data_IF_308750575127
#
_entry.id   IF_308750575127
#
_cell.length_a   1.000
_cell.length_b   1.000
_cell.length_c   1.000
_cell.angle_alpha   90.00
_cell.angle_beta   90.00
_cell.angle_gamma   90.00
#
_symmetry.space_group_name_H-M   'P 1'
#
loop_
_entity.id
_entity.type
_entity.pdbx_description
1 polymer ?
#
# COMPACT_ATOMS: atom_id res chain seq x y z
N UNK A 1 2.15 29.39 31.34
CA UNK A 1 1.44 29.31 29.79
C UNK A 1 2.12 28.41 29.33
N UNK A 2 0.91 27.13 29.40
CA UNK A 2 1.29 26.09 28.71
C UNK A 2 1.44 26.09 26.97
N UNK A 3 2.59 26.40 26.54
CA UNK A 3 3.57 27.25 25.47
C UNK A 3 2.88 25.28 24.47
N UNK A 4 1.73 25.64 23.58
CA UNK A 4 1.07 24.47 23.24
C UNK A 4 2.32 24.54 21.60
N UNK A 5 3.13 23.83 21.79
CA UNK A 5 4.47 23.56 21.03
C UNK A 5 3.75 22.19 20.71
N UNK A 6 3.50 21.58 19.82
CA UNK A 6 3.43 20.17 18.87
C UNK A 6 4.43 20.13 17.75
N UNK A 7 4.66 18.90 18.15
CA UNK A 7 6.36 17.73 17.17
C UNK A 7 5.85 18.38 15.96
N UNK A 8 6.51 18.41 15.04
CA UNK A 8 6.94 19.01 13.37
C UNK A 8 6.16 18.24 12.81
N UNK A 9 6.19 16.68 13.42
CA UNK A 9 5.55 15.51 12.51
C UNK A 9 4.50 14.88 13.01
N UNK A 10 3.93 15.05 13.75
CA UNK A 10 2.54 15.13 14.18
C UNK A 10 2.01 16.17 14.11
N UNK A 11 2.05 17.43 13.91
CA UNK A 11 0.93 18.43 13.06
C UNK A 11 1.10 18.02 11.71
N UNK A 12 2.51 17.33 10.97
CA UNK A 12 2.04 16.94 9.82
C UNK A 12 1.18 16.28 9.36
N UNK A 13 0.46 15.38 10.32
CA UNK A 13 -0.34 14.22 10.72
C UNK A 13 -1.51 14.90 10.75
N UNK A 14 -1.88 15.82 11.80
CA UNK A 14 -2.87 16.26 12.14
C UNK A 14 -3.43 17.11 10.25
N UNK A 15 -2.52 17.76 9.65
CA UNK A 15 -2.79 18.38 8.41
C UNK A 15 -3.30 17.50 7.50
N UNK A 16 -2.40 16.01 7.31
CA UNK A 16 -2.80 15.09 6.34
C UNK A 16 -4.68 14.31 6.95
N UNK A 17 -4.35 13.99 8.04
CA UNK A 17 -6.04 13.99 8.72
C UNK A 17 -7.08 14.89 8.44
N UNK A 18 -6.91 16.31 7.78
CA UNK A 18 -7.76 17.09 7.44
C UNK A 18 -7.99 16.86 5.82
N UNK A 19 -7.35 16.68 5.47
CA UNK A 19 -7.35 15.99 3.86
C UNK A 19 -8.63 14.63 3.30
N UNK A 20 -7.93 13.65 5.04
CA UNK A 20 -8.90 13.01 5.32
C UNK A 20 -10.25 12.93 5.36
N UNK A 21 -10.33 14.28 6.38
CA UNK A 21 -11.67 14.38 6.42
C UNK A 21 -12.66 15.25 4.97
N UNK A 22 -11.98 15.54 4.04
CA UNK A 22 -12.71 16.10 3.34
C UNK A 22 -13.43 14.87 2.14
N UNK A 23 -12.84 13.45 2.30
CA UNK A 23 -13.60 12.44 1.99
C UNK A 23 -14.67 11.91 2.84
N UNK A 24 -15.24 12.92 3.63
CA UNK A 24 -16.58 12.79 4.60
C UNK A 24 -17.54 14.24 4.40
N UNK A 25 -16.72 14.77 4.10
CA UNK A 25 -18.20 16.15 3.73
C UNK A 25 -19.24 15.31 2.52
N UNK A 26 -20.11 16.11 2.85
CA UNK A 26 -21.47 15.71 2.40
C UNK A 26 -21.54 16.38 0.95
N UNK A 27 -21.03 17.54 0.81
CA UNK A 27 -20.93 18.52 -0.08
C UNK A 27 -19.96 17.98 -1.22
N UNK A 28 -18.91 17.12 -1.17
CA UNK A 28 -18.49 16.67 -2.08
C UNK A 28 -18.71 15.52 -2.60
N UNK A 29 -18.66 15.59 -3.89
CA UNK A 29 -19.02 14.36 -5.05
C UNK A 29 -18.42 13.16 -4.71
N UNK A 30 -19.15 11.70 -4.49
CA UNK A 30 -18.34 10.36 -4.43
C UNK A 30 -16.98 10.26 -4.72
N UNK A 31 -16.75 11.01 -5.96
CA UNK A 31 -15.71 10.30 -6.94
C UNK A 31 -14.61 11.40 -6.54
N UNK A 32 -14.86 12.19 -6.46
CA UNK A 32 -13.78 13.14 -5.18
C UNK A 32 -13.39 13.05 -3.97
N UNK A 33 -14.41 12.45 -3.16
CA UNK A 33 -14.31 11.54 -1.69
C UNK A 33 -13.13 10.14 -2.14
N UNK A 34 -13.37 9.58 -3.31
CA UNK A 34 -12.00 8.94 -3.57
C UNK A 34 -10.71 9.52 -3.88
N UNK A 35 -10.43 10.72 -4.61
CA UNK A 35 -9.84 11.07 -4.80
C UNK A 35 -8.62 11.79 -3.60
N UNK A 36 -9.70 12.25 -2.61
CA UNK A 36 -9.26 12.54 -1.19
C UNK A 36 -8.74 11.51 -0.29
N UNK A 37 -9.04 10.36 -0.53
CA UNK A 37 -8.29 9.27 0.02
C UNK A 37 -7.24 8.79 -0.78
N UNK A 38 -6.84 8.80 -1.81
CA UNK A 38 -5.81 8.70 -2.78
C UNK A 38 -4.77 9.75 -2.73
N UNK A 39 -5.19 10.90 -2.27
CA UNK A 39 -4.22 12.29 -1.94
C UNK A 39 -4.02 12.00 -0.18
N UNK A 40 -4.85 10.99 0.81
CA UNK A 40 -4.43 11.37 1.77
C UNK A 40 -3.12 9.96 1.75
N UNK A 41 -3.06 8.84 0.92
CA UNK A 41 -2.27 8.00 0.71
C UNK A 41 -1.04 8.13 0.23
N UNK A 42 -1.19 9.05 -0.76
CA UNK A 42 -0.01 9.87 -1.49
C UNK A 42 1.04 10.65 -0.29
N UNK A 43 0.40 11.54 0.58
CA UNK A 43 1.49 12.26 0.70
C UNK A 43 1.51 11.00 2.30
N UNK A 44 0.79 10.08 2.59
CA UNK A 44 1.42 9.20 3.94
C UNK A 44 2.83 8.70 3.32
N UNK A 45 2.75 8.00 1.77
CA UNK A 45 3.71 7.65 1.47
C UNK A 45 4.69 8.50 1.44
N UNK A 46 4.93 9.86 1.06
CA UNK A 46 5.80 10.41 0.91
C UNK A 46 6.35 10.70 2.49
N UNK A 47 5.42 11.12 3.60
CA UNK A 47 5.74 11.54 5.14
C UNK A 47 6.53 10.06 4.81
N UNK A 48 6.10 8.90 4.96
CA UNK A 48 7.22 7.54 5.43
C UNK A 48 8.42 7.68 5.04
N UNK A 49 8.66 8.14 3.39
CA UNK A 49 9.65 8.23 2.68
C UNK A 49 10.63 9.34 3.26
N UNK A 50 10.44 10.24 3.76
CA UNK A 50 10.82 11.58 3.57
C UNK A 50 10.94 11.65 5.12
N UNK A 51 10.22 11.78 6.15
CA UNK A 51 10.01 12.21 7.21
C UNK A 51 10.58 10.94 8.73
N UNK A 52 9.72 9.70 8.23
CA UNK A 52 9.78 8.66 9.02
C UNK A 52 11.61 8.37 8.89
N UNK A 53 12.17 8.07 7.62
CA UNK A 53 13.58 8.15 7.05
C UNK A 53 14.27 8.43 7.97
N UNK A 54 14.48 9.92 7.86
CA UNK A 54 15.03 11.12 8.44
C UNK A 54 15.10 10.78 10.12
N UNK A 55 13.77 10.20 10.31
CA UNK A 55 13.73 10.34 11.78
C UNK A 55 14.17 9.01 12.46
N UNK A 56 14.41 7.82 11.53
CA UNK A 56 14.75 6.49 11.53
C UNK A 56 16.73 6.65 11.88
N UNK A 57 16.90 7.27 10.92
CA UNK A 57 18.25 7.56 10.75
C UNK A 57 18.79 8.27 12.18
N UNK A 58 18.15 9.55 12.17
CA UNK A 58 18.78 10.11 13.64
C UNK A 58 18.43 9.04 14.95
N UNK A 59 17.59 8.32 14.98
CA UNK A 59 17.45 7.14 15.64
C UNK A 59 18.49 6.51 16.03
N UNK A 60 19.17 5.95 15.18
CA UNK A 60 20.30 5.11 14.74
C UNK A 60 21.75 6.15 15.07
N UNK A 61 21.92 6.66 14.45
CA UNK A 61 23.06 7.60 14.96
C UNK A 61 23.37 8.91 15.91
N UNK A 62 22.12 9.49 16.50
CA UNK A 62 22.06 10.97 17.06
C UNK A 62 20.73 10.48 18.48
N UNK A 63 20.94 9.17 18.99
CA UNK A 63 19.80 9.05 19.91
C UNK A 63 19.55 9.70 20.96
N UNK A 64 20.64 10.45 21.37
CA UNK A 64 20.39 11.74 22.66
C UNK A 64 19.46 13.10 21.88
N UNK A 65 19.57 13.26 20.65
CA UNK A 65 19.20 14.23 20.02
C UNK A 65 17.53 14.38 20.02
N UNK A 66 17.19 15.52 20.60
CA UNK A 66 15.74 16.10 20.97
C UNK A 66 15.37 17.21 20.44
N UNK A 67 13.95 17.07 19.43
CA UNK A 67 13.40 18.07 19.26
C UNK A 67 12.99 19.19 20.04
N UNK A 68 13.33 20.78 19.50
CA UNK A 68 13.24 21.67 20.18
C UNK A 68 12.18 22.15 20.63
N UNK A 69 11.04 21.75 20.26
CA UNK A 69 9.45 22.08 20.70
C UNK A 69 8.84 21.32 21.83
N UNK A 70 9.52 19.72 21.89
CA UNK A 70 8.94 18.92 22.55
C UNK A 70 9.50 18.00 23.32
N UNK A 71 11.03 18.45 23.04
CA UNK A 71 12.22 17.68 23.79
C UNK A 71 11.61 16.42 23.65
N UNK A 72 11.30 15.59 22.41
CA UNK A 72 11.36 14.01 22.34
C UNK A 72 12.61 14.02 21.67
N UNK A 73 12.94 12.71 21.52
CA UNK A 73 14.23 11.91 21.55
C UNK A 73 13.57 11.34 19.89
N UNK A 74 14.49 10.83 18.39
CA UNK A 74 13.94 10.50 17.28
C UNK A 74 12.76 9.11 17.50
N UNK A 75 13.32 8.36 18.42
CA UNK A 75 12.42 7.21 18.87
C UNK A 75 11.10 7.65 19.24
N UNK A 76 11.38 8.49 20.55
CA UNK A 76 9.59 8.74 20.63
C UNK A 76 9.00 9.36 19.81
N UNK A 77 9.38 10.05 18.80
CA UNK A 77 8.49 11.13 17.57
C UNK A 77 8.38 9.62 16.92
N UNK A 78 9.07 8.69 16.97
CA UNK A 78 8.66 7.73 15.56
C UNK A 78 7.51 6.86 16.26
N UNK A 79 7.60 6.74 17.48
CA UNK A 79 6.45 5.94 18.29
C UNK A 79 5.09 6.46 18.33
N UNK A 80 5.70 7.60 18.83
CA UNK A 80 4.61 8.85 18.50
C UNK A 80 3.76 8.84 16.82
N UNK A 81 4.22 8.89 16.30
CA UNK A 81 4.22 8.93 15.20
C UNK A 81 3.27 7.85 14.27
N UNK A 82 4.12 6.27 14.12
CA UNK A 82 3.49 5.19 14.14
C UNK A 82 2.32 4.89 14.43
N UNK A 83 1.76 5.48 15.95
CA UNK A 83 0.76 5.13 17.09
C UNK A 83 -0.46 6.11 16.18
N UNK A 84 0.04 7.34 15.88
CA UNK A 84 -0.98 7.68 15.07
C UNK A 84 -1.57 7.72 14.11
N UNK A 85 -0.33 7.50 12.83
CA UNK A 85 -0.73 6.85 11.62
C UNK A 85 -1.81 5.14 11.78
N UNK A 86 -1.40 4.35 12.55
CA UNK A 86 -2.04 3.41 12.92
C UNK A 86 -3.91 4.05 12.83
N UNK A 87 -3.91 4.72 13.88
CA UNK A 87 -5.75 5.39 13.86
C UNK A 87 -5.52 6.13 12.84
N UNK A 88 -5.35 6.57 12.14
CA UNK A 88 -5.60 7.17 10.81
C UNK A 88 -5.81 6.15 9.68
N UNK A 89 -5.08 5.20 9.59
CA UNK A 89 -5.01 4.24 8.31
C UNK A 89 -6.52 3.54 9.06
N UNK A 90 -6.65 3.49 10.25
CA UNK A 90 -8.01 3.03 10.42
C UNK A 90 -9.23 3.65 9.97
N UNK A 91 -9.44 4.76 10.48
CA UNK A 91 -10.31 6.06 10.43
C UNK A 91 -10.33 5.78 8.49
N UNK A 92 -8.96 5.69 7.75
CA UNK A 92 -9.52 5.87 6.42
C UNK A 92 -10.15 4.57 5.33
N UNK A 93 -9.47 3.63 6.37
CA UNK A 93 -10.49 2.38 5.82
C UNK A 93 -12.14 2.06 6.27
N UNK A 94 -12.49 2.82 7.26
CA UNK A 94 -13.93 3.05 7.70
C UNK A 94 -14.36 4.26 6.44
N UNK A 95 -13.93 5.19 6.07
CA UNK A 95 -14.12 5.71 5.44
C UNK A 95 -14.28 5.39 3.89
N UNK A 96 -13.24 4.76 3.71
CA UNK A 96 -13.25 4.25 2.16
C UNK A 96 -14.38 2.90 1.74
N UNK A 97 -14.81 2.40 3.14
CA UNK A 97 -15.68 1.51 3.20
C UNK A 97 -17.17 2.00 2.75
N UNK A 98 -17.58 2.96 3.75
CA UNK A 98 -18.67 3.60 3.83
C UNK A 98 -19.01 4.74 2.19
N UNK A 99 -17.65 5.13 1.34
CA UNK A 99 -18.06 5.46 0.06
C UNK A 99 -18.18 4.62 -0.31
N UNK A 100 -17.44 3.50 -0.48
CA UNK A 100 -17.92 2.21 -1.71
C UNK A 100 -19.26 1.53 -1.33
N UNK A 101 -20.04 1.76 -0.08
CA UNK A 101 -21.24 1.34 -0.01
C UNK A 101 -22.20 2.28 -0.66
N UNK A 102 -22.00 3.60 -0.53
CA UNK A 102 -22.61 4.61 -0.91
C UNK A 102 -22.75 4.24 -2.35
N UNK A 103 -21.48 4.16 -3.29
CA UNK A 103 -21.05 4.06 -4.66
C UNK A 103 -21.86 2.81 -4.92
N UNK A 104 -22.24 1.31 -4.59
CA UNK A 104 -22.43 0.24 -4.44
C UNK A 104 -24.46 0.15 -4.72
N UNK A 105 -25.09 1.65 -3.99
CA UNK A 105 -26.38 1.88 -3.91
C UNK A 105 -26.33 2.62 -5.36
N UNK A 106 -25.32 3.08 -5.54
CA UNK A 106 -25.56 3.98 -7.46
C UNK A 106 -25.19 3.18 -8.71
N UNK A 107 -25.30 1.55 -8.31
CA UNK A 107 -24.44 0.12 -9.05
C UNK A 107 -23.15 0.64 -9.20
N UNK A 108 -22.45 1.52 -9.03
CA UNK A 108 -20.85 1.38 -9.03
C UNK A 108 -20.21 0.34 -8.01
N UNK A 109 -19.05 -0.07 -8.58
CA UNK A 109 -18.33 -0.91 -7.16
C UNK A 109 -17.21 -1.87 -7.72
N UNK A 110 -16.23 -2.30 -6.73
CA UNK A 110 -15.15 -3.27 -7.25
C UNK A 110 -15.79 -4.70 -6.68
N UNK A 111 -16.13 -5.93 -7.64
CA UNK A 111 -15.84 -7.03 -7.34
C UNK A 111 -14.68 -8.01 -6.85
N UNK A 112 -14.75 -8.95 -5.83
CA UNK A 112 -13.72 -9.92 -5.93
C UNK A 112 -13.75 -11.02 -6.96
N UNK A 113 -13.34 -11.40 -7.55
CA UNK A 113 -12.79 -12.17 -8.58
C UNK A 113 -13.92 -14.04 -7.75
N UNK A 114 -13.46 -14.00 -6.53
CA UNK A 114 -14.36 -15.37 -5.86
C UNK A 114 -15.43 -14.87 -5.64
N UNK A 115 -16.17 -13.29 -5.82
CA UNK A 115 -17.78 -13.14 -5.50
C UNK A 115 -17.90 -13.32 -6.74
N UNK A 116 -17.84 -13.46 -7.89
CA UNK A 116 -17.80 -13.62 -9.31
C UNK A 116 -18.93 -14.68 -9.36
N UNK A 117 -19.74 -15.09 -9.99
CA UNK A 117 -21.09 -16.14 -9.95
C UNK A 117 -21.29 -16.72 -11.65
N UNK A 118 -21.14 -15.62 -12.30
CA UNK A 118 -21.67 -15.51 -13.89
C UNK A 118 -20.10 -16.60 -14.23
N UNK A 119 -20.51 -17.30 -15.26
CA UNK A 119 -20.05 -18.68 -15.93
C UNK A 119 -18.85 -17.62 -16.95
N UNK A 120 -20.14 -17.09 -17.61
CA UNK A 120 -19.09 -16.40 -18.91
C UNK A 120 -18.18 -15.19 -18.24
N UNK A 121 -18.38 -14.52 -17.61
CA UNK A 121 -16.99 -13.74 -16.86
C UNK A 121 -15.89 -14.03 -16.55
N UNK A 122 -16.24 -15.36 -15.77
CA UNK A 122 -15.17 -16.26 -15.17
C UNK A 122 -14.40 -16.54 -16.35
N UNK A 123 -15.02 -17.17 -17.31
CA UNK A 123 -13.91 -17.58 -18.66
C UNK A 123 -13.55 -16.18 -19.36
N UNK A 124 -14.13 -15.11 -19.18
CA UNK A 124 -13.54 -14.12 -19.98
C UNK A 124 -12.76 -13.54 -18.39
N UNK A 125 -12.01 -13.72 -17.49
CA UNK A 125 -11.27 -13.41 -16.96
C UNK A 125 -10.18 -14.54 -16.67
N UNK A 126 -10.11 -15.76 -17.11
CA UNK A 126 -9.78 -16.62 -17.39
C UNK A 126 -9.06 -16.55 -18.48
N UNK A 127 -9.28 -16.45 -19.73
CA UNK A 127 -9.05 -16.43 -20.77
C UNK A 127 -8.01 -14.93 -20.79
N UNK A 128 -8.62 -13.75 -20.26
CA UNK A 128 -7.85 -12.28 -20.48
C UNK A 128 -6.43 -12.50 -19.40
N UNK A 129 -6.73 -13.60 -18.56
CA UNK A 129 -5.36 -13.92 -17.40
C UNK A 129 -4.52 -14.86 -18.47
N UNK A 130 -5.01 -15.61 -19.31
CA UNK A 130 -3.94 -16.67 -19.84
C UNK A 130 -3.02 -15.74 -21.12
N UNK A 131 -4.20 -15.05 -21.75
CA UNK A 131 -3.23 -13.94 -23.18
C UNK A 131 -2.96 -12.68 -22.64
N UNK A 132 -3.37 -12.09 -21.64
CA UNK A 132 -2.85 -10.80 -21.59
C UNK A 132 -1.97 -10.57 -20.14
N UNK A 133 -2.51 -10.90 -18.99
CA UNK A 133 -1.30 -10.94 -17.89
C UNK A 133 -0.72 -12.03 -17.60
N UNK A 134 -0.88 -13.40 -17.68
CA UNK A 134 0.49 -14.16 -17.58
C UNK A 134 1.65 -14.02 -18.60
N UNK A 135 1.74 -13.44 -19.75
CA UNK A 135 2.84 -13.29 -20.25
C UNK A 135 4.07 -12.31 -19.71
N UNK A 136 2.95 -11.34 -19.06
CA UNK A 136 3.35 -10.16 -18.82
C UNK A 136 4.17 -10.33 -17.12
N UNK A 137 3.76 -11.20 -16.40
CA UNK A 137 3.95 -11.63 -14.87
C UNK A 137 5.75 -12.22 -15.51
N UNK A 138 6.67 -11.63 -14.13
CA UNK A 138 7.61 -12.10 -14.30
C UNK A 138 7.74 -12.96 -12.22
N UNK A 139 7.34 -14.19 -12.21
CA UNK A 139 7.46 -14.70 -11.23
C UNK A 139 8.65 -15.12 -10.53
N UNK A 140 8.97 -15.32 -9.42
CA UNK A 140 10.23 -15.47 -8.54
C UNK A 140 10.38 -16.56 -8.27
N UNK A 141 10.71 -17.37 -7.56
CA UNK A 141 10.87 -18.63 -6.44
C UNK A 141 12.47 -18.71 -5.82
N UNK A 142 12.26 -17.99 -4.46
CA UNK A 142 12.85 -17.71 -3.26
C UNK A 142 13.65 -18.98 -3.08
N UNK A 143 15.20 -19.52 -2.95
CA UNK A 143 16.26 -20.29 -2.71
C UNK A 143 17.31 -19.75 -2.48
N UNK A 144 18.17 -20.38 -2.27
CA UNK A 144 19.70 -20.54 -1.71
C UNK A 144 20.41 -19.90 -3.15
N UNK A 145 19.87 -20.27 -4.83
CA UNK A 145 20.20 -20.07 -5.82
C UNK A 145 19.75 -18.48 -6.32
N UNK A 146 18.59 -18.02 -5.42
CA UNK A 146 17.88 -17.39 -6.43
C UNK A 146 17.42 -16.32 -5.09
N UNK A 147 17.83 -15.46 -4.26
CA UNK A 147 17.92 -15.14 -3.48
C UNK A 147 16.88 -13.86 -3.26
N UNK A 148 16.12 -13.52 -1.90
CA UNK A 148 14.99 -12.47 -2.10
C UNK A 148 15.18 -11.34 -2.90
N UNK A 149 14.57 -10.57 -3.66
CA UNK A 149 14.60 -10.26 -4.92
C UNK A 149 14.02 -8.68 -4.35
N UNK A 150 15.10 -7.69 -4.82
CA UNK A 150 14.78 -6.22 -4.81
C UNK A 150 13.55 -6.01 -5.53
N UNK A 151 12.87 -5.41 -4.17
CA UNK A 151 11.35 -5.18 -4.53
C UNK A 151 11.42 -3.70 -4.74
N UNK A 152 10.81 -3.72 -6.03
CA UNK A 152 10.63 -1.89 -6.31
C UNK A 152 9.63 -0.88 -5.68
N UNK A 153 10.25 0.33 -5.65
CA UNK A 153 9.27 0.92 -4.07
C UNK A 153 7.97 1.13 -4.71
N UNK A 154 6.88 1.34 -3.15
CA UNK A 154 5.65 1.62 -3.69
C UNK A 154 4.79 0.44 -4.58
N UNK A 155 5.85 -0.47 -5.14
CA UNK A 155 4.90 -1.67 -5.81
C UNK A 155 4.50 -2.58 -5.01
N UNK A 156 3.19 -3.05 -5.54
CA UNK A 156 2.72 -4.01 -5.37
C UNK A 156 2.78 -5.49 -5.56
N UNK A 157 3.07 -6.06 -4.73
CA UNK A 157 3.34 -7.67 -4.65
C UNK A 157 2.61 -8.16 -4.41
N UNK A 158 2.66 -9.86 -4.88
CA UNK A 158 1.88 -11.02 -4.18
C UNK A 158 3.05 -12.05 -3.97
N UNK A 159 3.03 -12.40 -2.40
CA UNK A 159 4.03 -13.31 -1.90
C UNK A 159 3.10 -14.62 -1.95
N UNK A 160 3.73 -15.73 -2.02
CA UNK A 160 2.80 -17.10 -1.59
C UNK A 160 3.98 -17.75 -0.80
N UNK A 161 3.53 -18.82 -0.27
CA UNK A 161 4.14 -19.47 0.51
C UNK A 161 3.77 -20.90 -0.18
N UNK A 162 5.12 -21.64 -0.84
CA UNK A 162 5.31 -22.73 -1.66
C UNK A 162 5.45 -23.85 -1.25
N UNK A 163 4.76 -25.10 -1.76
CA UNK A 163 5.08 -26.04 -0.50
C UNK A 163 5.58 -27.05 -2.40
N UNK A 164 6.80 -27.90 -2.81
CA UNK A 164 7.43 -28.41 -3.45
C UNK A 164 6.89 -29.99 -3.52
N UNK A 165 6.71 -30.67 -4.15
CA UNK A 165 6.56 -32.40 -4.18
C UNK A 165 7.66 -32.98 -3.20
N UNK A 166 8.16 -32.46 -2.60
CA UNK A 166 9.23 -33.08 -1.85
C UNK A 166 8.51 -32.62 -0.34
N UNK A 167 8.21 -31.74 0.13
CA UNK A 167 7.55 -31.07 0.93
C UNK A 167 8.40 -30.10 1.44
N UNK A 168 9.42 -29.50 0.61
CA UNK A 168 10.32 -28.73 1.35
C UNK A 168 9.34 -27.34 0.99
N UNK A 169 9.21 -26.64 1.91
CA UNK A 169 8.90 -25.42 1.95
C UNK A 169 9.84 -24.49 1.34
N UNK A 170 8.74 -23.35 0.27
CA UNK A 170 9.48 -22.39 -0.28
C UNK A 170 8.60 -20.94 -0.28
N UNK A 171 8.91 -19.65 -0.94
CA UNK A 171 8.45 -18.67 -0.97
C UNK A 171 8.42 -17.95 -2.59
N UNK A 172 7.67 -17.62 -3.16
CA UNK A 172 6.94 -17.10 -4.45
C UNK A 172 7.21 -15.98 -3.93
N UNK A 173 7.40 -14.97 -4.94
CA UNK A 173 6.90 -13.47 -5.44
C UNK A 173 6.08 -13.35 -7.19
N UNK A 174 5.48 -12.66 -6.88
CA UNK A 174 5.09 -12.06 -8.03
C UNK A 174 4.84 -10.28 -8.16
N UNK A 175 4.91 -9.33 -9.02
CA UNK A 175 4.67 -8.05 -9.36
C UNK A 175 3.57 -8.20 -10.06
N UNK A 176 2.67 -7.08 -9.33
CA UNK A 176 1.08 -6.27 -10.40
C UNK A 176 1.53 -5.85 -10.88
N UNK A 177 2.31 -4.75 -10.67
CA UNK A 177 2.47 -3.46 -11.84
C UNK A 177 3.24 -3.22 -13.58
N UNK A 178 3.78 -4.40 -13.19
CA UNK A 178 4.22 -4.76 -14.77
C UNK A 178 3.02 -5.36 -15.44
N UNK A 179 1.69 -5.96 -14.44
CA UNK A 179 0.90 -6.07 -15.46
C UNK A 179 0.16 -5.79 -16.57
N UNK A 180 -0.61 -4.62 -16.32
CA UNK A 180 -1.27 -3.72 -17.53
C UNK A 180 -1.58 -2.29 -17.04
N UNK A 181 -1.29 -1.64 -18.31
CA UNK A 181 -1.83 -0.19 -18.32
C UNK A 181 -2.79 0.42 -16.79
N UNK A 182 -4.04 -0.36 -17.16
CA UNK A 182 -5.24 -0.38 -16.49
C UNK A 182 -5.25 -1.39 -15.37
N UNK A 183 -5.53 -1.17 -13.88
CA UNK A 183 -5.93 -1.31 -12.61
C UNK A 183 -7.07 -2.05 -12.41
N UNK A 184 -8.17 -1.23 -13.31
CA UNK A 184 -9.64 -1.47 -13.04
C UNK A 184 -9.71 -2.04 -14.32
N UNK A 185 -10.67 -3.25 -14.16
CA UNK A 185 -11.24 -3.81 -15.83
C UNK A 185 -12.38 -3.98 -15.27
N UNK A 186 -13.46 -3.33 -16.27
CA UNK A 186 -14.71 -3.36 -16.00
C UNK A 186 -15.48 -5.28 -16.42
N UNK A 187 -16.49 -5.33 -15.61
CA UNK A 187 -16.94 -6.64 -15.78
C UNK A 187 -17.86 -6.98 -16.58
N UNK A 188 -17.87 -7.71 -17.81
CA UNK A 188 -19.14 -7.61 -19.25
C UNK A 188 -20.31 -7.37 -18.93
N UNK A 189 -20.64 -8.50 -17.79
CA UNK A 189 -22.21 -8.60 -17.16
C UNK A 189 -22.85 -7.48 -16.35
N UNK A 190 -21.92 -7.35 -16.01
CA UNK A 190 -21.93 -6.17 -14.85
C UNK A 190 -21.58 -4.63 -15.31
N UNK A 191 -22.49 -3.65 -15.37
CA UNK A 191 -22.41 -2.42 -15.78
C UNK A 191 -21.75 -1.78 -14.39
N UNK A 192 -21.11 -0.79 -14.42
CA UNK A 192 -20.75 -0.13 -13.16
C UNK A 192 -19.80 -0.86 -12.16
N UNK A 193 -19.31 -2.10 -12.43
CA UNK A 193 -18.43 -2.91 -11.57
C UNK A 193 -17.41 -3.36 -12.59
N UNK A 194 -16.17 -3.31 -11.41
CA UNK A 194 -14.82 -3.55 -12.30
C UNK A 194 -14.14 -4.34 -10.85
N UNK A 195 -13.11 -4.71 -11.56
CA UNK A 195 -11.89 -6.09 -10.57
C UNK A 195 -10.88 -5.41 -10.76
N UNK A 196 -10.25 -5.31 -9.57
CA UNK A 196 -8.56 -5.08 -9.81
C UNK A 196 -7.72 -6.20 -10.30
N UNK A 197 -6.97 -5.81 -11.08
CA UNK A 197 -5.87 -6.70 -12.02
C UNK A 197 -4.89 -7.61 -10.84
N UNK A 198 -4.85 -7.00 -9.31
CA UNK A 198 -3.90 -7.33 -8.59
C UNK A 198 -5.02 -8.61 -8.13
N UNK A 199 -6.37 -8.64 -7.90
CA UNK A 199 -7.03 -9.93 -7.15
C UNK A 199 -7.05 -10.89 -8.56
N UNK A 200 -7.09 -10.63 -9.45
CA UNK A 200 -7.00 -11.66 -10.83
C UNK A 200 -5.79 -12.45 -10.74
N UNK A 201 -4.53 -11.30 -10.73
CA UNK A 201 -3.57 -12.14 -10.59
C UNK A 201 -3.30 -13.03 -9.18
N UNK A 202 -4.20 -12.61 -8.31
CA UNK A 202 -3.93 -13.14 -6.58
C UNK A 202 -4.82 -14.88 -6.79
N UNK A 203 -6.15 -14.37 -7.51
CA UNK A 203 -6.97 -15.42 -7.78
C UNK A 203 -6.30 -16.82 -8.72
N UNK A 204 -5.36 -16.58 -9.85
CA UNK A 204 -4.80 -17.50 -10.85
C UNK A 204 -3.00 -17.44 -10.49
N UNK A 205 -2.82 -17.14 -9.26
CA UNK A 205 -1.21 -17.37 -8.67
C UNK A 205 -0.82 -18.62 -8.30
N UNK A 206 -1.98 -19.88 -8.56
CA UNK A 206 -1.90 -21.16 -8.85
C UNK A 206 -1.07 -21.54 -10.33
N UNK A 207 -1.84 -20.82 -11.19
CA UNK A 207 -1.66 -21.37 -12.38
C UNK A 207 0.36 -20.55 -12.63
N UNK A 208 0.34 -19.65 -12.06
CA UNK A 208 1.69 -19.07 -12.01
C UNK A 208 3.00 -19.52 -11.72
N UNK A 209 2.66 -20.13 -10.26
CA UNK A 209 3.23 -21.25 -9.72
C UNK A 209 2.48 -22.65 -9.59
N UNK A 210 2.54 -23.55 -10.92
CA UNK A 210 1.96 -24.66 -11.70
C UNK A 210 2.74 -25.69 -10.97
N UNK A 211 3.95 -25.37 -10.64
CA UNK A 211 5.25 -26.91 -9.84
C UNK A 211 5.09 -26.57 -8.68
N UNK A 212 4.35 -26.15 -7.46
CA UNK A 212 4.40 -25.75 -6.50
C UNK A 212 2.52 -26.03 -5.87
N UNK A 213 2.49 -26.38 -4.64
CA UNK A 213 1.55 -26.70 -3.89
C UNK A 213 1.41 -24.73 -3.17
N UNK A 214 -0.13 -24.02 -3.12
CA UNK A 214 0.21 -22.73 -2.56
C UNK A 214 -0.56 -23.21 -1.28
N UNK A 215 0.08 -22.68 -0.20
CA UNK A 215 -0.39 -23.01 1.24
C UNK A 215 -0.99 -21.37 1.66
N UNK A 216 -0.27 -20.20 1.49
CA UNK A 216 -0.57 -18.62 1.59
C UNK A 216 -0.68 -18.12 0.36
N UNK A 217 -1.10 -16.94 0.58
CA UNK A 217 -1.11 -15.92 -0.69
C UNK A 217 -1.31 -14.80 0.59
N UNK A 218 -0.86 -13.58 0.56
CA UNK A 218 -0.45 -12.04 1.05
C UNK A 218 -0.16 -11.06 -0.36
N UNK A 219 -0.24 -9.96 -0.63
CA UNK A 219 -0.49 -8.47 -0.69
C UNK A 219 0.75 -8.49 0.37
N UNK A 220 2.13 -7.84 0.10
CA UNK A 220 2.90 -6.62 0.50
C UNK A 220 3.19 -5.18 -0.61
N UNK A 221 3.37 -4.69 0.28
CA UNK A 221 4.08 -3.44 -0.42
C UNK A 221 4.78 -2.83 0.13
N UNK A 222 6.15 -2.35 -0.06
CA UNK A 222 7.18 -1.71 0.61
C UNK A 222 7.36 -0.53 -0.08
N UNK A 223 7.39 0.89 1.25
CA UNK A 223 8.09 1.93 0.76
C UNK A 223 9.34 1.87 1.56
N UNK A 224 10.57 2.80 0.81
CA UNK A 224 11.68 2.99 1.51
C UNK A 224 11.81 4.43 2.01
N UNK A 225 12.87 4.79 2.81
CA UNK A 225 13.62 5.64 3.16
C UNK A 225 13.78 6.12 1.29
N UNK A 226 13.67 7.80 1.14
CA UNK A 226 14.49 8.85 -0.09
C UNK A 226 15.26 8.60 1.09
N UNK A 227 16.43 8.32 -0.23
CA UNK A 227 18.17 8.75 0.16
C UNK A 227 18.02 10.21 -0.15
N UNK A 228 17.73 10.76 0.96
CA UNK A 228 17.83 12.29 1.44
C UNK A 228 19.24 12.57 2.23
N UNK A 229 20.39 12.67 1.01
CA UNK A 229 21.68 13.32 1.64
C UNK A 229 21.34 14.55 1.85
N UNK A 230 20.69 15.20 3.26
CA UNK A 230 20.52 16.31 4.04
C UNK A 230 22.03 17.05 3.90
N UNK A 231 22.74 17.92 2.75
CA UNK A 231 23.24 18.97 2.62
C UNK A 231 22.23 19.76 3.84
N UNK A 232 21.95 19.71 4.90
CA UNK A 232 21.35 20.82 5.64
C UNK A 232 22.29 21.46 6.28
N UNK A 233 22.56 21.99 6.49
CA UNK A 233 23.47 23.67 7.00
C UNK A 233 22.79 23.72 8.19
N UNK A 234 21.91 22.93 8.68
CA UNK A 234 21.23 23.29 10.05
C UNK A 234 22.35 23.00 11.75
N UNK A 235 23.43 22.78 11.04
CA UNK A 235 24.54 22.57 12.42
C UNK A 235 25.30 23.36 12.12
N UNK A 236 25.72 24.27 11.20
CA UNK A 236 26.79 25.77 11.46
C UNK A 236 25.84 26.97 12.35
N UNK A 237 26.40 26.58 14.06
CA UNK A 237 25.50 27.54 14.90
C UNK A 237 25.70 26.92 16.00
N UNK A 238 27.18 26.51 16.52
CA UNK A 238 27.22 26.61 17.57
C UNK A 238 28.71 26.66 18.08
N UNK A 239 29.12 28.25 17.13
CA UNK A 239 30.54 28.50 18.07
C UNK A 239 30.25 29.21 19.90
#
# INVERSE_FOLDING_TARGET
MDICMENRELSWLKFNNRVLLQAKDKDVPLGEKLSFISIFQSNLDEFFMVRIGSLYDQMLFYPASKDNKTGMTAQQQLSACLKRITYLNKKKDQIYQHILDELNVLGWGIVKYKDLKNKEDRKYFGDYFEREILPLVSPQVISKRQPFPFLKNRELYIVVQLESKKGKRKMGIVSCSNAMDQRLIAIPSMQGKFILVEDIILHFVSKIFSKYKIKNKAFIRVTRSADIDEDDHSLEGHE
#
